data_IF_760053696112
#
_entry.id   IF_760053696112
#
_cell.length_a   1.000
_cell.length_b   1.000
_cell.length_c   1.000
_cell.angle_alpha   90.00
_cell.angle_beta   90.00
_cell.angle_gamma   90.00
#
_symmetry.space_group_name_H-M   'P 1'
#
loop_
_entity.id
_entity.type
_entity.pdbx_description
1 polymer ?
#
# COMPACT_ATOMS: atom_id res chain seq x y z
N UNK A 1 -7.64 -11.49 11.50
CA UNK A 1 -8.47 -10.30 10.77
C UNK A 1 -9.91 -10.67 11.38
N UNK A 2 -10.55 -9.58 12.31
CA UNK A 2 -11.93 -9.68 13.16
C UNK A 2 -12.77 -8.87 12.03
N UNK A 3 -12.31 -7.86 11.35
CA UNK A 3 -13.12 -7.07 10.36
C UNK A 3 -13.10 -6.91 9.24
N UNK A 4 -14.23 -7.73 8.88
CA UNK A 4 -14.72 -7.80 6.87
C UNK A 4 -16.01 -8.05 6.79
N UNK A 5 -16.56 -7.32 5.54
CA UNK A 5 -17.71 -6.56 5.09
C UNK A 5 -18.39 -5.56 5.68
N UNK A 6 -19.63 -6.16 6.24
CA UNK A 6 -19.81 -4.83 7.15
C UNK A 6 -19.53 -4.36 8.81
N UNK A 7 -19.14 -5.85 8.85
CA UNK A 7 -18.44 -5.44 10.45
C UNK A 7 -17.09 -4.67 10.04
N UNK A 8 -16.65 -4.90 9.38
CA UNK A 8 -15.65 -3.46 8.83
C UNK A 8 -16.30 -1.72 8.59
N UNK A 9 -17.23 -2.06 7.94
CA UNK A 9 -17.74 -0.75 7.72
C UNK A 9 -18.61 -0.06 9.03
N UNK A 10 -19.16 -1.14 10.10
CA UNK A 10 -19.48 -0.79 11.36
C UNK A 10 -18.20 -0.03 12.29
N UNK A 11 -17.22 -0.71 12.26
CA UNK A 11 -16.03 -0.26 13.17
C UNK A 11 -15.54 0.58 12.72
N UNK A 12 -15.14 1.01 11.26
CA UNK A 12 -14.84 2.25 10.90
C UNK A 12 -15.88 3.74 11.07
N UNK A 13 -17.13 3.29 10.90
CA UNK A 13 -18.49 4.65 11.23
C UNK A 13 -18.26 4.64 12.71
N UNK A 14 -18.49 3.56 13.62
CA UNK A 14 -18.22 4.19 15.39
C UNK A 14 -16.78 4.63 15.45
N UNK A 15 -16.06 4.71 14.77
CA UNK A 15 -14.81 5.76 14.82
C UNK A 15 -14.59 6.62 13.81
N UNK A 16 -14.33 6.98 12.90
CA UNK A 16 -14.72 7.72 12.08
C UNK A 16 -16.18 8.92 12.02
N UNK A 17 -17.37 8.44 12.96
CA UNK A 17 -18.43 9.35 12.86
C UNK A 17 -17.81 10.53 14.17
N UNK A 18 -16.79 10.04 14.88
CA UNK A 18 -16.55 10.89 16.03
C UNK A 18 -15.73 12.59 15.40
N UNK A 19 -15.36 12.45 14.75
CA UNK A 19 -15.13 13.79 13.90
C UNK A 19 -13.63 14.36 13.79
N UNK A 20 -12.69 13.07 15.29
CA UNK A 20 -11.76 13.92 15.21
C UNK A 20 -10.32 12.87 14.48
N UNK A 21 -10.60 11.70 13.91
CA UNK A 21 -9.55 11.30 12.81
C UNK A 21 -9.42 12.16 11.34
N UNK A 22 -8.23 12.33 11.67
CA UNK A 22 -8.01 13.06 9.82
C UNK A 22 -7.05 12.20 8.96
N UNK A 23 -6.65 10.72 9.33
CA UNK A 23 -6.05 9.71 8.36
C UNK A 23 -6.44 8.47 8.96
N UNK A 24 -6.54 7.41 7.87
CA UNK A 24 -6.16 6.09 7.95
C UNK A 24 -5.17 5.41 7.44
N UNK A 25 -4.40 4.29 8.31
CA UNK A 25 -3.53 3.72 7.49
C UNK A 25 -3.45 2.53 7.59
N UNK A 26 -2.66 1.95 6.85
CA UNK A 26 -2.86 0.13 6.57
C UNK A 26 -1.91 0.31 5.85
N UNK A 27 -1.03 -1.65 5.99
CA UNK A 27 -0.73 -2.09 5.02
C UNK A 27 -1.10 -3.28 4.12
N UNK A 28 -0.09 -3.12 2.94
CA UNK A 28 -1.43 -3.95 1.98
C UNK A 28 -0.83 -4.70 1.11
N UNK A 29 -0.13 -5.96 0.80
CA UNK A 29 -0.03 -6.96 1.60
C UNK A 29 0.48 -6.55 3.43
N UNK A 30 -0.56 -7.44 4.40
CA UNK A 30 0.17 -6.86 5.79
C UNK A 30 1.40 -7.75 6.38
N UNK A 31 1.85 -6.85 7.37
CA UNK A 31 3.45 -7.18 7.96
C UNK A 31 3.17 -7.63 9.25
N UNK A 32 3.13 -8.10 10.35
CA UNK A 32 3.33 -9.74 10.26
C UNK A 32 2.53 -10.31 9.59
N UNK A 33 1.44 -10.53 9.29
CA UNK A 33 0.04 -11.51 9.26
C UNK A 33 0.41 -11.81 8.03
N UNK A 34 0.80 -11.20 7.06
CA UNK A 34 0.19 -11.15 5.38
C UNK A 34 -1.05 -11.57 4.90
N UNK A 35 -2.00 -10.79 5.59
CA UNK A 35 -3.44 -10.77 4.99
C UNK A 35 -3.32 -9.49 4.00
N UNK A 36 -4.00 -9.77 2.97
CA UNK A 36 -4.49 -9.10 1.82
C UNK A 36 -5.81 -8.56 1.95
N UNK A 37 -6.08 -7.33 2.05
CA UNK A 37 -7.52 -6.46 1.50
C UNK A 37 -7.83 -7.20 0.40
N UNK A 38 -9.65 -7.44 0.37
CA UNK A 38 -10.14 -7.40 -0.62
C UNK A 38 -11.10 -6.29 -1.38
N UNK A 39 -10.80 -6.27 -2.80
CA UNK A 39 -11.42 -5.27 -3.55
C UNK A 39 -12.90 -4.83 -3.01
N UNK A 40 -13.39 -5.50 -2.40
CA UNK A 40 -15.02 -4.96 -1.45
C UNK A 40 -14.20 -4.27 -0.07
N UNK A 41 -13.87 -5.15 0.42
CA UNK A 41 -13.14 -3.99 1.95
C UNK A 41 -12.27 -2.75 1.62
N UNK A 42 -11.68 -2.97 0.38
CA UNK A 42 -11.01 -1.37 -0.15
C UNK A 42 -11.82 -0.59 -0.63
N UNK A 43 -12.96 -1.01 -1.10
CA UNK A 43 -14.60 -0.24 -1.77
C UNK A 43 -14.82 0.12 -0.42
N UNK A 44 -15.16 -0.66 0.40
CA UNK A 44 -15.23 -0.10 1.96
C UNK A 44 -14.98 1.31 2.37
N UNK A 45 -13.43 0.51 2.77
CA UNK A 45 -11.97 1.94 3.26
C UNK A 45 -12.63 3.36 2.21
N UNK A 46 -12.82 2.89 1.21
CA UNK A 46 -12.80 4.44 0.11
C UNK A 46 -14.22 4.96 0.67
N UNK A 47 -14.88 4.57 0.79
CA UNK A 47 -16.74 4.95 0.80
C UNK A 47 -16.66 5.05 2.20
N UNK A 48 -15.95 5.11 3.05
CA UNK A 48 -15.98 5.50 4.27
C UNK A 48 -15.15 7.25 4.29
N UNK A 49 -13.72 6.69 3.39
CA UNK A 49 -12.79 7.64 3.62
C UNK A 49 -13.35 9.01 3.08
N UNK A 50 -14.29 8.98 1.98
CA UNK A 50 -15.59 9.62 1.25
C UNK A 50 -16.64 10.33 2.23
N UNK A 51 -17.09 9.62 3.03
CA UNK A 51 -18.28 10.00 3.53
C UNK A 51 -17.93 11.04 5.32
N UNK A 52 -16.71 10.59 5.33
CA UNK A 52 -15.90 11.86 6.81
C UNK A 52 -15.07 12.41 6.43
N UNK A 53 -14.10 12.59 5.20
CA UNK A 53 -13.71 13.31 5.18
C UNK A 53 -12.33 13.17 5.32
N UNK A 54 -12.11 11.83 5.52
CA UNK A 54 -10.63 10.90 5.90
C UNK A 54 -9.53 10.43 4.90
N UNK A 55 -8.27 10.68 5.34
CA UNK A 55 -7.21 10.74 3.97
C UNK A 55 -6.71 9.15 4.35
N UNK A 56 -6.22 8.44 3.67
CA UNK A 56 -6.60 6.68 3.34
C UNK A 56 -4.91 7.16 3.03
N UNK A 57 -4.02 6.03 4.06
CA UNK A 57 -2.70 5.92 3.68
C UNK A 57 -2.45 4.71 3.55
N UNK A 58 -2.18 4.31 2.15
CA UNK A 58 -2.22 2.62 1.83
C UNK A 58 -0.67 2.32 1.95
N UNK A 59 -0.07 1.86 2.41
CA UNK A 59 1.12 1.38 2.84
C UNK A 59 1.48 -0.37 1.38
N UNK A 60 1.94 0.35 0.47
CA UNK A 60 2.60 -1.42 -0.18
C UNK A 60 3.82 -1.25 -0.08
N UNK A 61 4.30 -1.94 1.09
CA UNK A 61 5.59 -1.35 1.18
C UNK A 61 6.11 -3.40 0.41
N UNK A 62 4.73 -4.65 0.11
CA UNK A 62 4.98 -5.83 -0.06
C UNK A 62 4.13 -5.79 -1.49
N UNK A 63 4.20 -4.08 -2.48
CA UNK A 63 3.48 -4.02 -3.70
C UNK A 63 3.45 -5.34 -4.73
N UNK A 64 3.35 -5.56 -5.26
CA UNK A 64 2.57 -7.41 -6.17
C UNK A 64 2.86 -8.50 -5.18
N UNK A 65 2.79 -8.65 -3.97
CA UNK A 65 2.65 -9.70 -3.36
C UNK A 65 1.60 -10.71 -2.74
N UNK A 66 0.78 -9.86 -3.30
CA UNK A 66 -0.53 -10.69 -3.09
C UNK A 66 -0.94 -12.30 -4.04
N UNK A 67 -0.22 -13.32 -3.48
CA UNK A 67 0.28 -14.22 -4.14
C UNK A 67 -1.25 -15.45 -4.24
N UNK A 68 -2.41 -14.95 -3.91
CA UNK A 68 -3.81 -15.52 -3.84
C UNK A 68 -4.32 -15.25 -5.41
N UNK A 69 -3.85 -14.14 -6.19
CA UNK A 69 -4.21 -13.84 -7.19
C UNK A 69 -2.52 -13.97 -8.35
N UNK A 70 -3.13 -14.41 -9.47
CA UNK A 70 -2.19 -14.64 -10.69
C UNK A 70 -2.06 -13.18 -11.11
N UNK A 71 -1.47 -12.23 -10.54
CA UNK A 71 -1.58 -10.94 -10.88
C UNK A 71 -0.42 -11.13 -12.66
N UNK A 72 -1.35 -9.89 -13.39
CA UNK A 72 -0.52 -9.32 -14.59
C UNK A 72 1.07 -8.94 -15.11
N UNK A 73 1.25 -8.89 -15.73
CA UNK A 73 2.58 -8.43 -15.86
C UNK A 73 2.25 -6.34 -16.18
N UNK A 74 3.15 -5.87 -15.45
CA UNK A 74 3.26 -4.15 -15.63
C UNK A 74 2.17 -3.98 -16.62
N UNK A 75 1.19 -2.80 -16.05
CA UNK A 75 0.17 -2.40 -17.27
C UNK A 75 -1.11 -3.30 -17.80
N UNK A 76 -0.82 -4.84 -17.58
CA UNK A 76 -1.77 -5.81 -17.80
C UNK A 76 -2.62 -6.56 -16.69
N UNK A 77 -4.23 -6.62 -16.93
CA UNK A 77 -4.96 -7.10 -15.50
C UNK A 77 -4.42 -8.84 -15.43
N UNK A 78 -4.92 -9.08 -14.19
CA UNK A 78 -5.54 -8.26 -13.31
C UNK A 78 -4.45 -7.59 -12.34
N UNK A 79 -4.89 -6.47 -12.06
CA UNK A 79 -4.11 -5.79 -10.93
C UNK A 79 -3.97 -6.15 -9.69
N UNK A 80 -2.98 -5.88 -8.99
CA UNK A 80 -3.32 -5.78 -7.15
C UNK A 80 -4.42 -4.34 -7.02
N UNK A 81 -5.34 -4.92 -6.22
CA UNK A 81 -6.72 -4.08 -5.53
C UNK A 81 -5.91 -3.22 -4.94
N UNK A 82 -6.13 -1.93 -5.09
CA UNK A 82 -5.80 -0.48 -3.78
C UNK A 82 -7.29 0.82 -4.28
N UNK A 83 -7.07 1.15 -2.75
CA UNK A 83 -8.20 1.83 -2.11
C UNK A 83 -8.31 3.12 -3.61
N UNK A 84 -6.99 3.38 -4.33
CA UNK A 84 -7.18 3.77 -5.17
C UNK A 84 -8.28 4.18 -6.54
N UNK A 85 -8.52 2.89 -6.37
CA UNK A 85 -10.18 2.67 -7.49
C UNK A 85 -11.57 3.18 -6.93
N UNK A 86 -11.46 3.76 -5.44
CA UNK A 86 -12.38 4.01 -4.82
C UNK A 86 -12.47 5.43 -3.93
N UNK A 87 -11.67 6.08 -3.86
CA UNK A 87 -11.34 7.52 -3.37
C UNK A 87 -10.96 8.18 -3.78
N UNK A 88 -10.50 9.75 -4.16
CA UNK A 88 -9.48 10.64 -4.46
C UNK A 88 -8.54 11.26 -2.83
N UNK A 89 -8.91 10.38 -1.73
CA UNK A 89 -8.47 11.30 -0.41
C UNK A 89 -7.32 9.72 -0.46
N UNK A 90 -6.26 9.43 -1.10
CA UNK A 90 -5.62 8.36 -1.08
C UNK A 90 -3.80 9.33 -0.97
N UNK A 91 -3.48 8.59 -0.02
CA UNK A 91 -1.50 8.45 -0.31
C UNK A 91 -1.22 7.40 -0.51
N UNK A 92 -0.28 6.41 -1.34
CA UNK A 92 0.00 5.28 -2.11
C UNK A 92 1.47 5.55 -1.30
N UNK A 93 2.15 4.81 -0.83
CA UNK A 93 3.45 4.35 -0.70
C UNK A 93 4.27 3.04 -1.26
N UNK A 94 4.94 2.72 -2.13
CA UNK A 94 5.49 2.05 -2.81
C UNK A 94 7.14 2.07 -2.32
N UNK A 95 7.09 0.60 -1.40
CA UNK A 95 8.43 0.84 -1.19
C UNK A 95 9.53 0.22 -2.53
N UNK A 96 10.43 0.57 -2.51
CA UNK A 96 11.64 0.07 -3.51
C UNK A 96 12.44 -1.54 -2.83
N UNK A 97 12.19 -1.44 -1.69
CA UNK A 97 12.75 -2.51 -1.32
C UNK A 97 12.19 -3.55 -1.35
N UNK A 98 11.22 -4.55 -1.90
CA UNK A 98 10.73 -6.11 -2.37
C UNK A 98 10.39 -5.83 -3.23
N UNK A 99 9.67 -5.49 -3.94
CA UNK A 99 9.12 -5.58 -5.57
C UNK A 99 9.94 -5.45 -6.41
N UNK A 100 11.49 -4.83 -5.85
CA UNK A 100 12.22 -4.00 -6.82
C UNK A 100 13.64 -4.39 -6.25
N UNK A 101 13.58 -5.53 -5.14
CA UNK A 101 14.69 -5.77 -4.25
C UNK A 101 15.68 -4.99 -3.84
N UNK A 102 15.25 -3.96 -3.96
CA UNK A 102 15.95 -2.39 -3.07
C UNK A 102 16.40 -2.17 -2.12
N UNK A 103 16.46 -2.63 -1.25
CA UNK A 103 16.29 -2.54 0.33
C UNK A 103 17.29 -1.43 0.75
N UNK A 104 18.44 -1.95 0.45
CA UNK A 104 19.82 -1.30 0.84
C UNK A 104 20.08 -0.22 0.61
N UNK A 105 19.43 0.15 -0.48
CA UNK A 105 19.24 1.68 -0.94
C UNK A 105 17.92 2.54 -0.46
N UNK A 106 17.55 2.54 0.28
CA UNK A 106 16.38 3.09 1.28
C UNK A 106 15.82 4.26 0.60
N UNK A 107 14.90 3.46 -0.44
CA UNK A 107 14.26 4.32 -1.48
C UNK A 107 12.71 3.89 -1.48
N UNK A 108 11.52 4.66 -2.16
CA UNK A 108 9.94 4.37 -2.29
C UNK A 108 9.65 5.71 -2.86
N UNK A 109 8.31 5.36 -3.18
CA UNK A 109 7.68 6.69 -3.96
C UNK A 109 6.28 6.48 -3.32
N UNK A 110 6.19 7.73 -3.33
CA UNK A 110 4.76 8.46 -2.71
C UNK A 110 3.86 8.79 -3.59
N UNK A 111 2.86 8.36 -4.21
CA UNK A 111 1.61 8.74 -4.89
C UNK A 111 0.99 9.37 -4.11
N UNK A 112 0.23 10.72 -4.37
CA UNK A 112 -0.71 11.44 -4.02
C UNK A 112 -2.00 12.00 -5.06
N UNK A 113 -3.05 11.52 -4.66
CA UNK A 113 -4.22 11.77 -5.92
C UNK A 113 -4.43 12.92 -6.26
N UNK A 114 -4.06 14.01 -7.58
CA UNK A 114 -4.44 15.14 -7.98
C UNK A 114 -5.34 16.10 -7.32
N UNK A 115 -6.30 15.58 -6.77
CA UNK A 115 -7.42 15.88 -5.90
C UNK A 115 -7.02 16.45 -4.80
N UNK A 116 -6.68 15.55 -3.70
CA UNK A 116 -5.65 15.79 -2.78
C UNK A 116 -4.57 16.50 -2.67
N UNK A 117 -3.42 16.59 -3.44
CA UNK A 117 -2.68 17.21 -3.99
C UNK A 117 -2.80 18.91 -3.91
N UNK A 118 -3.82 19.01 -4.75
CA UNK A 118 -4.20 20.74 -4.73
C UNK A 118 -5.22 20.91 -3.84
N UNK A 119 -5.51 20.23 -3.17
CA UNK A 119 -6.13 20.45 -1.97
C UNK A 119 -5.67 21.44 -0.75
N UNK A 120 -6.28 22.69 -0.47
CA UNK A 120 -5.74 23.57 0.64
C UNK A 120 -6.30 23.31 2.05
N UNK A 121 -5.83 23.28 3.03
CA UNK A 121 -5.73 22.87 4.20
C UNK A 121 -6.13 23.97 5.49
N UNK A 122 -6.63 24.92 6.21
CA UNK A 122 -6.72 26.06 6.68
C UNK A 122 -5.93 26.20 7.64
N UNK A 123 -5.44 24.99 8.39
CA UNK A 123 -4.78 24.36 9.54
C UNK A 123 -3.10 24.28 8.85
N UNK A 124 -3.10 23.59 7.39
CA UNK A 124 -1.56 23.80 6.99
C UNK A 124 -1.61 25.50 6.52
N UNK A 125 -2.17 26.25 5.83
CA UNK A 125 -2.01 27.60 5.75
C UNK A 125 -1.45 27.99 6.35
N UNK A 126 -2.28 27.78 7.94
CA UNK A 126 -1.73 28.49 9.15
C UNK A 126 -0.41 28.15 9.65
N UNK A 127 -0.42 26.95 9.73
CA UNK A 127 0.69 26.27 10.40
C UNK A 127 2.41 26.45 9.13
N UNK A 128 2.15 26.63 7.94
CA UNK A 128 3.17 26.61 7.20
C UNK A 128 3.00 27.79 5.96
N UNK A 129 2.29 29.11 6.47
CA UNK A 129 2.58 30.49 5.76
C UNK A 129 1.62 30.09 4.44
N UNK A 130 0.95 28.85 4.11
CA UNK A 130 0.13 28.56 2.57
C UNK A 130 0.82 27.32 1.52
N UNK A 131 0.30 27.10 0.65
CA UNK A 131 0.62 26.12 -0.24
C UNK A 131 -1.23 25.03 -0.25
N UNK A 132 -0.76 24.10 -1.76
CA UNK A 132 -1.76 22.86 -0.87
C UNK A 132 -1.23 22.14 -0.34
N UNK A 133 -1.66 20.63 0.11
CA UNK A 133 -1.44 19.62 0.66
C UNK A 133 -0.19 18.74 0.04
N UNK A 134 -0.10 18.76 -1.09
CA UNK A 134 1.06 18.10 -1.96
C UNK A 134 2.22 18.81 -1.49
N UNK A 135 1.97 19.98 -2.02
CA UNK A 135 3.40 21.49 -1.72
C UNK A 135 3.57 21.15 -0.55
N UNK A 136 3.24 21.22 0.89
CA UNK A 136 3.40 21.19 2.09
C UNK A 136 4.22 20.03 2.70
N UNK A 137 3.36 18.55 1.90
CA UNK A 137 3.72 17.34 2.22
C UNK A 137 4.85 16.91 1.45
N UNK A 138 5.84 17.53 0.50
CA UNK A 138 6.94 17.75 -0.03
C UNK A 138 8.18 18.45 0.71
N UNK A 139 7.79 19.81 0.60
CA UNK A 139 8.51 20.51 0.83
C UNK A 139 8.39 20.52 2.44
N UNK A 140 8.12 20.73 3.20
CA UNK A 140 7.70 20.88 4.42
C UNK A 140 8.06 19.45 5.57
N UNK A 141 7.23 18.47 5.06
CA UNK A 141 7.05 16.99 5.90
C UNK A 141 8.18 16.24 5.13
N UNK A 142 8.43 15.65 4.37
CA UNK A 142 9.16 14.88 3.21
C UNK A 142 10.20 15.48 3.40
N UNK A 143 10.67 16.26 3.16
CA UNK A 143 12.03 17.49 2.96
C UNK A 143 12.74 17.48 4.23
N UNK A 144 12.42 17.77 5.78
CA UNK A 144 11.82 17.90 7.08
C UNK A 144 12.91 16.88 7.44
N UNK A 145 12.23 15.76 7.15
CA UNK A 145 12.13 14.54 7.59
C UNK A 145 13.37 13.83 6.87
N UNK A 146 13.89 13.92 6.14
CA UNK A 146 14.85 13.33 5.14
C UNK A 146 15.97 13.94 5.13
N UNK A 147 15.96 15.31 5.13
CA UNK A 147 16.67 16.26 4.07
C UNK A 147 17.13 15.97 3.04
N UNK A 148 16.41 15.50 2.39
CA UNK A 148 16.44 14.73 0.69
C UNK A 148 16.68 13.70 0.79
N UNK A 149 16.46 12.69 -0.64
CA UNK A 149 16.48 11.47 -0.76
C UNK A 149 18.15 11.40 -1.55
N UNK A 150 18.46 9.97 -1.55
CA UNK A 150 19.61 9.66 -2.44
C UNK A 150 19.47 9.89 -3.77
N UNK A 151 20.16 11.00 -4.24
CA UNK A 151 20.31 11.10 -5.72
C UNK A 151 20.31 9.78 -6.67
N UNK A 152 21.35 8.84 -6.43
CA UNK A 152 21.56 7.58 -7.53
C UNK A 152 20.14 6.45 -6.85
N UNK A 153 19.68 6.53 -5.58
CA UNK A 153 18.89 5.67 -5.83
C UNK A 153 17.41 6.18 -6.38
N UNK A 154 17.11 7.58 -6.59
CA UNK A 154 16.25 7.95 -7.08
C UNK A 154 15.90 7.75 -9.01
N UNK A 155 16.97 8.12 -9.22
CA UNK A 155 17.55 7.62 -10.75
C UNK A 155 17.27 5.92 -10.91
N UNK A 156 17.69 5.02 -10.19
CA UNK A 156 17.89 3.47 -10.26
C UNK A 156 16.37 3.15 -10.40
N UNK A 157 15.54 3.40 -9.21
CA UNK A 157 14.43 3.56 -9.55
C UNK A 157 13.45 4.37 -10.31
N UNK A 158 13.80 5.07 -10.48
CA UNK A 158 12.60 5.35 -11.61
C UNK A 158 13.28 4.76 -12.68
N UNK A 159 14.38 4.68 -13.35
CA UNK A 159 14.72 3.75 -14.34
C UNK A 159 13.88 2.59 -14.46
N UNK A 160 14.07 1.46 -12.96
CA UNK A 160 13.26 0.42 -12.93
C UNK A 160 11.97 0.23 -13.47
N UNK A 161 11.40 1.79 -13.00
CA UNK A 161 9.69 1.89 -13.32
C UNK A 161 9.34 2.23 -14.99
N UNK A 162 10.50 3.02 -15.20
CA UNK A 162 10.52 3.17 -16.86
C UNK A 162 10.09 2.01 -17.44
N UNK A 163 11.61 1.30 -17.15
CA UNK A 163 11.80 -0.22 -17.84
C UNK A 163 10.29 -1.30 -17.39
N UNK A 164 9.75 -0.96 -16.61
CA UNK A 164 8.05 -1.96 -16.68
C UNK A 164 7.56 -0.93 -17.27
N UNK A 165 7.16 0.51 -17.57
CA UNK A 165 6.39 1.11 -18.05
C UNK A 165 6.71 1.18 -19.74
N UNK A 166 7.92 0.42 -20.58
CA UNK A 166 8.65 0.11 -21.15
C UNK A 166 8.07 -1.32 -21.69
N UNK A 167 7.91 -2.02 -20.84
CA UNK A 167 7.38 -3.45 -21.15
C UNK A 167 9.18 -4.42 -21.24
N UNK A 168 9.96 -3.84 -20.87
CA UNK A 168 11.28 -4.75 -20.70
C UNK A 168 11.51 -4.80 -19.33
N UNK A 169 11.32 -4.74 -18.46
CA UNK A 169 11.00 -5.32 -17.04
C UNK A 169 9.39 -5.56 -16.26
N UNK A 170 9.80 -6.83 -16.05
CA UNK A 170 8.74 -7.65 -15.39
C UNK A 170 9.01 -7.88 -14.02
N UNK A 171 8.68 -7.22 -13.42
CA UNK A 171 9.09 -7.02 -11.69
C UNK A 171 7.97 -7.81 -10.96
N UNK A 172 6.39 -8.27 -11.71
CA UNK A 172 5.80 -9.07 -10.93
C UNK A 172 6.37 -10.52 -11.28
N UNK A 173 6.47 -10.73 -12.04
CA UNK A 173 7.06 -12.04 -12.34
C UNK A 173 8.19 -12.51 -11.92
N UNK A 174 8.97 -11.78 -11.29
CA UNK A 174 9.98 -11.82 -10.39
C UNK A 174 9.49 -12.42 -8.79
N UNK A 175 8.61 -11.31 -8.16
CA UNK A 175 8.22 -11.49 -7.28
C UNK A 175 7.38 -12.78 -6.72
N UNK A 176 6.70 -13.33 -8.23
CA UNK A 176 6.18 -14.53 -7.80
C UNK A 176 7.27 -15.61 -7.21
N UNK A 177 8.03 -15.45 -7.82
CA UNK A 177 8.72 -16.72 -7.11
C UNK A 177 9.25 -16.43 -5.79
N UNK A 178 8.75 -15.92 -4.87
CA UNK A 178 8.49 -15.53 -3.35
C UNK A 178 7.36 -16.45 -2.88
N UNK A 179 6.29 -16.11 -3.49
CA UNK A 179 5.17 -17.12 -3.42
C UNK A 179 5.38 -18.63 -3.57
N UNK A 180 6.31 -19.19 -4.72
CA UNK A 180 6.47 -20.34 -5.09
C UNK A 180 7.36 -20.91 -3.70
N UNK A 181 8.20 -20.17 -3.60
CA UNK A 181 9.12 -20.16 -1.90
C UNK A 181 8.60 -20.84 -0.66
N UNK A 182 7.49 -19.69 -0.29
CA UNK A 182 6.96 -19.85 0.85
C UNK A 182 5.99 -20.82 0.60
N UNK A 183 5.43 -20.94 -0.40
CA UNK A 183 4.72 -22.56 -0.12
C UNK A 183 5.65 -23.73 -0.12
N UNK A 184 6.95 -23.86 -0.66
CA UNK A 184 7.37 -25.19 -0.41
C UNK A 184 8.35 -25.10 0.57
N UNK A 185 8.39 -24.01 1.62
CA UNK A 185 8.58 -23.59 3.29
C UNK A 185 7.88 -24.82 3.77
N UNK A 186 6.13 -24.05 3.36
CA UNK A 186 5.58 -24.40 4.13
C UNK A 186 4.87 -25.79 4.18
N UNK A 187 5.54 -26.55 2.84
CA UNK A 187 5.26 -27.94 2.74
C UNK A 187 6.38 -28.39 3.69
N UNK A 188 7.84 -28.38 3.49
CA UNK A 188 8.84 -28.29 3.91
C UNK A 188 8.54 -28.54 5.66
N UNK A 189 8.43 -27.59 6.26
CA UNK A 189 7.99 -27.43 7.80
C UNK A 189 6.56 -28.32 8.12
N UNK A 190 5.75 -28.82 7.85
CA UNK A 190 4.87 -29.41 7.54
C UNK A 190 4.98 -30.63 7.46
N UNK A 191 5.57 -30.88 6.59
CA UNK A 191 5.67 -32.68 6.22
C UNK A 191 7.05 -33.02 7.81
N UNK A 192 7.78 -31.94 8.33
CA UNK A 192 8.40 -32.33 9.46
C UNK A 192 7.82 -32.39 10.96
N UNK A 193 6.43 -31.90 10.71
CA UNK A 193 5.78 -31.82 12.45
C UNK A 193 5.44 -30.47 12.83
N UNK A 194 6.45 -29.60 12.38
CA UNK A 194 5.87 -28.13 12.34
C UNK A 194 4.16 -27.56 12.11
N UNK A 195 3.63 -26.79 13.02
CA UNK A 195 2.37 -26.76 12.62
C UNK A 195 2.64 -25.04 12.24
N UNK A 196 1.93 -24.34 11.12
CA UNK A 196 1.68 -23.29 11.08
C UNK A 196 0.48 -22.24 11.46
N UNK A 197 0.99 -21.52 12.42
CA UNK A 197 -0.07 -20.87 13.82
C UNK A 197 -0.61 -20.21 12.92
N UNK A 198 -0.62 -19.19 11.75
CA UNK A 198 -1.34 -18.08 11.09
C UNK A 198 -1.45 -18.62 9.61
N UNK A 199 -2.36 -19.31 9.35
CA UNK A 199 -2.30 -19.68 7.54
C UNK A 199 -3.52 -19.40 7.55
N UNK A 200 -4.67 -19.23 7.73
CA UNK A 200 -5.79 -18.61 7.32
C UNK A 200 -6.65 -17.48 7.99
N UNK A 201 -7.09 -16.78 7.31
CA UNK A 201 -7.59 -15.65 8.28
C UNK A 201 -9.40 -15.53 7.80
N UNK A 202 -10.25 -16.27 9.07
CA UNK A 202 -11.39 -16.50 8.87
C UNK A 202 -11.55 -17.67 7.82
N UNK A 203 -12.18 -17.78 6.52
CA UNK A 203 -12.36 -18.96 5.62
C UNK A 203 -11.40 -18.88 4.67
N UNK A 204 -10.33 -17.56 4.57
CA UNK A 204 -9.41 -17.76 3.61
C UNK A 204 -8.07 -18.30 3.98
N UNK A 205 -7.14 -18.78 2.92
CA UNK A 205 -6.06 -18.53 3.03
C UNK A 205 -5.41 -17.28 3.31
N UNK A 206 -4.25 -16.84 3.62
CA UNK A 206 -3.57 -15.60 3.93
C UNK A 206 -3.08 -15.72 2.60
N UNK A 207 -2.28 -14.91 1.88
CA UNK A 207 -1.94 -14.60 0.68
C UNK A 207 -0.21 -15.08 1.03
N UNK A 208 -0.07 -16.69 1.22
CA UNK A 208 0.92 -17.26 0.80
C UNK A 208 1.49 -17.66 -0.09
#
# INVERSE_FOLDING_TARGET
YEYRGERLREALEAHLSKGNIAAMIYSNPNNPAWFCLTDEELKIIGEMANKYDVIVIEDLAYFAMDFRKDLGCPFEPPYQASVARYTDNYIMQISGSKAFSYAGQRIGVTAISNKLYHRSYPGLTQRYGGGTFGTVYIHRVLYALSSGTSHSAQFALAAMFKAAADGTFDFVSQVKEYGRRAEKLKKIFTDHGFTIVYDHDLDQPIAD
#
